data_IF_382314155443
#
_entry.id   IF_382314155443
#
_cell.length_a   1.000
_cell.length_b   1.000
_cell.length_c   1.000
_cell.angle_alpha   90.00
_cell.angle_beta   90.00
_cell.angle_gamma   90.00
#
_symmetry.space_group_name_H-M   'P 1'
#
loop_
_entity.id
_entity.type
_entity.pdbx_description
1 polymer ?
#
# COMPACT_ATOMS: atom_id res chain seq x y z
N UNK A 1 -50.06 12.12 15.79
CA UNK A 1 -51.47 13.16 15.10
C UNK A 1 -51.24 14.69 15.46
N UNK A 2 -50.22 15.65 15.04
CA UNK A 2 -50.18 16.73 15.19
C UNK A 2 -50.69 17.43 13.83
N UNK A 3 -50.25 16.89 12.75
CA UNK A 3 -50.23 17.55 11.31
C UNK A 3 -51.62 17.42 11.03
N UNK A 4 -52.51 16.42 11.19
CA UNK A 4 -54.35 16.66 10.71
C UNK A 4 -54.54 17.77 11.34
N UNK A 5 -54.30 18.92 12.42
CA UNK A 5 -54.55 20.26 13.03
C UNK A 5 -53.98 21.32 12.13
N UNK A 6 -53.80 20.93 11.39
CA UNK A 6 -52.75 22.13 10.76
C UNK A 6 -53.60 22.25 8.95
N UNK A 7 -53.83 23.72 9.28
CA UNK A 7 -54.90 24.34 8.26
C UNK A 7 -54.18 25.06 7.00
N UNK A 8 -53.87 24.09 5.87
CA UNK A 8 -53.03 24.18 4.50
C UNK A 8 -54.07 25.64 3.92
N UNK A 9 -53.67 26.16 3.76
CA UNK A 9 -54.48 27.30 2.88
C UNK A 9 -54.47 27.12 1.25
N UNK A 10 -53.82 26.28 0.73
CA UNK A 10 -53.75 25.95 -0.32
C UNK A 10 -54.24 24.82 -0.58
N UNK A 11 -55.33 24.44 -2.00
CA UNK A 11 -55.51 23.57 -1.51
C UNK A 11 -54.57 22.05 -2.45
N UNK A 12 -53.84 22.49 -3.31
CA UNK A 12 -52.96 21.49 -3.81
C UNK A 12 -52.19 20.99 -2.63
N UNK A 13 -51.24 22.19 -1.75
CA UNK A 13 -50.20 21.30 -0.87
C UNK A 13 -51.13 20.77 -0.07
N UNK A 14 -52.48 21.15 0.64
CA UNK A 14 -53.49 20.13 1.45
C UNK A 14 -53.71 19.04 0.77
N UNK A 15 -54.49 18.65 -0.30
CA UNK A 15 -54.09 17.18 -1.14
C UNK A 15 -52.79 16.33 -1.31
N UNK A 16 -51.56 17.18 -1.27
CA UNK A 16 -50.50 16.20 -1.24
C UNK A 16 -50.39 16.04 -0.10
N UNK A 17 -49.97 16.87 1.45
CA UNK A 17 -49.95 16.47 2.35
C UNK A 17 -50.92 15.19 2.77
N UNK A 18 -52.32 15.46 2.37
CA UNK A 18 -53.37 14.24 2.80
C UNK A 18 -53.07 12.94 2.18
N UNK A 19 -52.20 12.99 0.78
CA UNK A 19 -51.83 11.86 0.19
C UNK A 19 -50.89 11.41 0.83
N UNK A 20 -49.66 12.06 1.35
CA UNK A 20 -48.54 11.37 2.35
C UNK A 20 -49.13 10.55 3.19
N UNK A 21 -50.10 10.92 4.44
CA UNK A 21 -50.35 10.87 5.81
C UNK A 21 -51.49 9.35 5.25
N UNK A 22 -51.98 9.25 4.16
CA UNK A 22 -52.82 8.02 3.66
C UNK A 22 -52.06 6.61 3.89
N UNK A 23 -50.78 6.92 2.73
CA UNK A 23 -49.54 6.17 2.73
C UNK A 23 -48.38 6.17 3.10
N UNK A 24 -48.69 6.01 4.71
CA UNK A 24 -47.37 5.95 5.54
C UNK A 24 -45.80 5.10 4.86
N UNK A 25 -46.24 4.36 4.89
CA UNK A 25 -45.12 2.64 4.70
C UNK A 25 -44.58 3.27 3.08
N UNK A 26 -45.14 3.52 2.13
CA UNK A 26 -44.88 3.72 0.59
C UNK A 26 -44.13 5.01 1.16
N UNK A 27 -44.73 6.50 1.41
CA UNK A 27 -44.05 7.33 1.77
C UNK A 27 -42.48 7.25 2.80
N UNK A 28 -42.47 6.58 3.69
CA UNK A 28 -41.23 6.90 4.54
C UNK A 28 -40.53 6.04 3.52
N UNK A 29 -41.10 4.62 3.17
CA UNK A 29 -39.66 3.93 1.66
C UNK A 29 -39.09 4.64 1.38
N UNK A 30 -39.64 5.36 0.01
CA UNK A 30 -39.48 6.19 -0.71
C UNK A 30 -38.60 7.21 0.19
N UNK A 31 -39.01 8.23 0.65
CA UNK A 31 -38.09 9.00 1.95
C UNK A 31 -36.84 8.64 2.58
N UNK A 32 -36.89 7.38 2.78
CA UNK A 32 -35.67 6.53 3.32
C UNK A 32 -34.74 6.44 1.97
N UNK A 33 -35.11 5.72 1.03
CA UNK A 33 -34.10 5.73 -0.31
C UNK A 33 -33.43 6.93 -0.90
N UNK A 34 -34.52 7.92 -1.22
CA UNK A 34 -34.02 9.26 -1.11
C UNK A 34 -32.92 9.95 -0.03
N UNK A 35 -33.13 9.71 1.19
CA UNK A 35 -32.11 10.26 2.25
C UNK A 35 -31.13 9.05 2.10
N UNK A 36 -31.00 8.24 1.58
CA UNK A 36 -29.80 7.27 1.68
C UNK A 36 -28.86 7.39 0.43
N UNK A 37 -29.50 7.49 -0.93
CA UNK A 37 -28.93 8.00 -1.90
C UNK A 37 -28.35 9.32 -1.71
N UNK A 38 -29.01 10.44 -1.17
CA UNK A 38 -28.33 11.78 -0.62
C UNK A 38 -26.98 11.46 0.26
N UNK A 39 -27.24 10.71 1.57
CA UNK A 39 -26.57 10.39 2.04
C UNK A 39 -24.73 9.92 1.73
N UNK A 40 -25.10 8.71 0.74
CA UNK A 40 -24.39 7.86 -0.24
C UNK A 40 -23.17 9.19 -1.19
N UNK A 41 -24.35 10.41 -1.55
CA UNK A 41 -23.49 11.28 -2.38
C UNK A 41 -22.82 11.93 -1.50
N UNK A 42 -23.32 12.30 -0.40
CA UNK A 42 -22.62 13.30 0.83
C UNK A 42 -21.26 12.78 1.16
N UNK A 43 -21.50 11.71 1.48
CA UNK A 43 -20.41 10.70 1.83
C UNK A 43 -18.91 10.49 0.90
N UNK A 44 -19.59 10.17 -0.02
CA UNK A 44 -18.89 10.35 -1.20
C UNK A 44 -17.86 11.42 -1.66
N UNK A 45 -18.53 12.78 -1.55
CA UNK A 45 -17.90 14.15 -1.72
C UNK A 45 -17.09 14.45 -0.51
N UNK A 46 -17.15 14.02 1.05
CA UNK A 46 -16.49 13.81 2.23
C UNK A 46 -15.26 13.15 1.61
N UNK A 47 -15.71 11.78 1.63
CA UNK A 47 -14.20 11.15 1.56
C UNK A 47 -13.64 11.46 0.40
N UNK A 48 -14.07 11.94 -0.77
CA UNK A 48 -13.03 12.71 -2.05
C UNK A 48 -11.91 13.66 -1.09
N UNK A 49 -12.90 14.81 -0.62
CA UNK A 49 -11.86 15.48 -0.17
C UNK A 49 -10.52 15.06 0.99
N UNK A 50 -11.51 14.71 1.93
CA UNK A 50 -10.89 14.48 3.25
C UNK A 50 -9.83 13.30 2.85
N UNK A 51 -9.41 12.06 2.28
CA UNK A 51 -8.76 10.93 1.94
C UNK A 51 -7.66 11.43 0.97
N UNK A 52 -7.90 12.29 0.23
CA UNK A 52 -6.98 12.67 -0.73
C UNK A 52 -6.40 13.65 -0.46
N UNK A 53 -6.54 14.74 0.86
CA UNK A 53 -6.06 15.94 1.19
C UNK A 53 -5.07 15.63 2.41
N UNK A 54 -5.47 14.55 2.94
CA UNK A 54 -4.82 13.96 4.04
C UNK A 54 -4.01 13.10 3.43
N UNK A 55 -4.08 11.64 2.27
CA UNK A 55 -3.08 11.01 1.77
C UNK A 55 -1.92 12.22 1.30
N UNK A 56 -2.42 13.20 1.07
CA UNK A 56 -1.46 14.18 0.44
C UNK A 56 -0.67 14.80 1.58
N UNK A 57 -0.78 15.12 2.55
CA UNK A 57 -0.16 16.15 3.47
C UNK A 57 0.56 14.70 4.17
N UNK A 58 0.30 13.50 4.21
CA UNK A 58 1.13 12.55 4.49
C UNK A 58 2.69 12.12 4.33
N UNK A 59 2.54 12.52 3.17
CA UNK A 59 3.93 12.93 1.84
C UNK A 59 4.51 14.34 2.43
N UNK A 60 5.89 14.23 2.83
CA UNK A 60 6.62 15.28 2.43
C UNK A 60 6.68 15.95 1.30
N UNK A 61 6.55 17.43 1.37
CA UNK A 61 7.18 18.41 0.30
C UNK A 61 8.09 17.63 -0.79
N UNK A 62 9.50 17.24 -0.10
CA UNK A 62 10.09 17.14 -0.71
C UNK A 62 10.70 15.28 -0.95
N UNK A 63 9.26 14.81 -1.14
CA UNK A 63 8.98 13.75 -1.46
C UNK A 63 9.49 13.11 -2.85
N UNK A 64 10.42 11.91 -3.27
CA UNK A 64 10.71 11.43 -4.48
C UNK A 64 9.04 11.10 -5.47
N UNK A 65 9.34 11.54 -6.39
CA UNK A 65 8.18 11.19 -7.76
C UNK A 65 8.55 10.68 -8.41
N UNK A 66 9.72 10.19 -8.54
CA UNK A 66 9.64 9.46 -10.24
C UNK A 66 10.63 7.96 -9.67
N UNK A 67 10.33 6.82 -9.63
CA UNK A 67 10.80 5.19 -9.17
C UNK A 67 11.90 4.74 -10.65
N UNK A 68 13.15 4.33 -10.71
CA UNK A 68 13.53 3.75 -11.62
C UNK A 68 13.83 2.26 -11.19
N UNK A 69 13.39 1.49 -12.09
CA UNK A 69 13.38 -0.33 -11.96
C UNK A 69 13.89 -0.64 -13.42
N UNK A 70 14.67 -1.55 -13.09
CA UNK A 70 15.05 -2.42 -14.66
C UNK A 70 16.34 -1.77 -15.07
N UNK A 71 17.39 -0.88 -14.20
CA UNK A 71 18.30 -0.09 -15.25
C UNK A 71 19.27 -1.32 -15.65
N UNK A 72 19.87 -1.51 -16.43
CA UNK A 72 20.67 -2.23 -17.04
C UNK A 72 22.41 -1.41 -17.01
N UNK A 73 23.04 -2.28 -16.41
CA UNK A 73 24.69 -1.77 -15.81
C UNK A 73 25.22 -0.63 -16.40
N UNK A 74 25.23 -1.27 -17.99
CA UNK A 74 25.65 -0.01 -18.85
C UNK A 74 24.80 1.45 -18.77
N UNK A 75 23.40 1.29 -18.54
CA UNK A 75 22.42 2.15 -18.42
C UNK A 75 23.19 3.31 -17.04
N UNK A 76 23.52 2.70 -16.33
CA UNK A 76 23.87 3.49 -14.92
C UNK A 76 24.28 4.51 -14.97
N UNK A 77 25.76 4.49 -15.55
CA UNK A 77 26.85 5.77 -15.69
C UNK A 77 26.01 7.02 -17.03
N UNK A 78 25.28 6.82 -17.77
CA UNK A 78 24.89 7.93 -18.70
C UNK A 78 23.30 8.04 -18.02
N UNK A 79 23.00 7.58 -17.16
CA UNK A 79 22.04 8.26 -16.54
C UNK A 79 22.06 8.91 -15.51
N UNK A 80 23.45 8.69 -14.70
CA UNK A 80 24.19 9.67 -13.31
C UNK A 80 24.15 10.96 -14.10
N UNK A 81 24.96 11.18 -15.38
CA UNK A 81 25.49 11.53 -16.24
C UNK A 81 24.02 13.17 -16.25
N UNK A 82 22.90 12.12 -17.15
CA UNK A 82 21.49 12.81 -17.34
C UNK A 82 21.00 13.64 -16.19
N UNK A 83 21.26 12.96 -14.91
CA UNK A 83 20.08 13.45 -13.25
C UNK A 83 21.12 14.36 -13.15
N UNK A 84 22.47 14.42 -13.13
CA UNK A 84 23.70 15.62 -12.81
C UNK A 84 23.55 16.96 -13.77
N UNK A 85 23.07 16.91 -14.49
CA UNK A 85 23.06 17.76 -15.62
C UNK A 85 22.16 18.40 -15.14
N UNK A 86 20.83 17.80 -14.93
CA UNK A 86 19.13 18.36 -14.22
C UNK A 86 19.41 18.59 -12.77
N UNK A 87 20.39 18.60 -12.31
CA UNK A 87 20.70 18.98 -10.77
C UNK A 87 19.86 18.16 -10.00
N UNK A 88 19.40 17.11 -10.41
CA UNK A 88 18.84 16.14 -9.34
C UNK A 88 19.47 14.88 -8.75
N UNK A 89 19.29 15.09 -7.70
CA UNK A 89 20.35 14.16 -6.47
C UNK A 89 19.50 12.80 -6.51
N UNK A 90 19.90 12.15 -7.02
CA UNK A 90 19.35 10.22 -7.08
C UNK A 90 19.47 9.55 -5.54
N UNK A 91 18.51 9.05 -5.13
CA UNK A 91 18.85 8.38 -4.25
C UNK A 91 19.81 7.08 -4.34
N UNK A 92 20.47 6.19 -3.49
CA UNK A 92 21.32 5.05 -3.74
C UNK A 92 20.79 4.13 -4.80
N UNK A 93 21.61 4.09 -5.89
CA UNK A 93 20.88 2.77 -6.78
C UNK A 93 21.35 1.26 -6.08
N UNK A 94 20.66 0.78 -6.22
CA UNK A 94 20.24 -0.78 -5.54
C UNK A 94 20.65 -1.58 -6.56
N UNK A 95 22.14 -2.94 -6.87
CA UNK A 95 22.22 -3.68 -7.61
C UNK A 95 21.29 -4.64 -7.40
N UNK A 96 20.39 -5.30 -7.69
CA UNK A 96 19.23 -6.42 -7.82
C UNK A 96 20.09 -7.37 -8.43
N UNK A 97 20.20 -8.60 -7.83
CA UNK A 97 21.02 -10.27 -8.21
C UNK A 97 19.67 -10.98 -7.97
N UNK A 98 19.14 -11.57 -8.93
CA UNK A 98 18.12 -12.54 -8.78
C UNK A 98 18.15 -14.18 -8.46
N UNK A 99 17.86 -14.96 -7.42
CA UNK A 99 18.26 -15.67 -6.72
C UNK A 99 16.61 -16.47 -5.86
N UNK A 100 16.77 -18.10 -6.50
CA UNK A 100 16.07 -18.94 -5.55
C UNK A 100 16.53 -19.39 -4.44
N UNK A 101 15.85 -19.16 -3.57
CA UNK A 101 16.24 -19.77 -1.66
C UNK A 101 16.06 -21.54 -2.08
N UNK A 102 16.84 -22.08 -2.56
CA UNK A 102 17.07 -23.80 -2.24
C UNK A 102 16.77 -24.60 -1.23
N UNK A 103 17.83 -24.22 -0.45
CA UNK A 103 17.90 -25.61 0.95
C UNK A 103 18.11 -23.91 2.18
N UNK A 104 17.32 -24.54 2.97
CA UNK A 104 17.73 -24.01 4.40
C UNK A 104 18.51 -25.41 5.55
N UNK A 105 19.70 -25.01 5.77
CA UNK A 105 20.69 -26.11 6.72
C UNK A 105 20.60 -27.43 6.03
N UNK A 106 20.44 -27.11 4.85
CA UNK A 106 20.93 -28.38 4.26
C UNK A 106 19.72 -29.34 3.90
N UNK A 107 18.46 -28.69 4.07
CA UNK A 107 17.35 -29.03 4.11
C UNK A 107 16.75 -28.66 2.76
N UNK A 108 16.44 -29.35 1.35
CA UNK A 108 15.53 -28.63 0.18
C UNK A 108 14.54 -27.49 0.56
N UNK A 109 14.15 -26.81 0.20
CA UNK A 109 12.93 -25.94 0.34
C UNK A 109 11.68 -26.29 -0.50
N UNK A 110 11.51 -27.66 -1.46
CA UNK A 110 10.77 -27.43 -2.44
C UNK A 110 9.70 -28.34 -1.48
N UNK A 111 8.58 -27.76 -2.19
CA UNK A 111 7.23 -28.45 -1.26
C UNK A 111 6.50 -27.53 -0.15
N UNK A 112 7.73 -26.43 0.36
CA UNK A 112 7.16 -25.67 0.89
C UNK A 112 6.06 -24.63 0.81
N UNK A 113 4.93 -24.66 1.64
CA UNK A 113 3.88 -23.49 1.00
C UNK A 113 4.08 -21.60 1.22
N UNK A 114 5.44 -21.56 1.61
CA UNK A 114 5.64 -20.21 1.85
C UNK A 114 6.00 -19.40 0.18
N UNK A 115 5.22 -18.57 0.18
CA UNK A 115 5.50 -17.70 -1.95
C UNK A 115 6.81 -17.31 -1.84
N UNK A 116 7.88 -16.95 -0.68
CA UNK A 116 8.81 -16.72 -1.00
C UNK A 116 9.90 -17.59 -1.34
N UNK A 117 9.77 -18.68 -1.29
CA UNK A 117 10.53 -20.23 -1.64
C UNK A 117 10.11 -20.17 -2.78
N UNK A 118 9.05 -20.25 -3.80
CA UNK A 118 7.96 -20.62 -4.51
C UNK A 118 8.33 -19.21 -5.97
N UNK A 119 9.34 -18.55 -5.85
CA UNK A 119 9.94 -17.49 -6.71
C UNK A 119 11.59 -16.95 -6.09
N UNK A 120 11.86 -16.11 -7.47
CA UNK A 120 13.52 -15.83 -6.87
C UNK A 120 13.30 -14.56 -6.10
N UNK A 121 14.20 -14.45 -5.28
CA UNK A 121 14.06 -13.38 -4.48
C UNK A 121 15.37 -12.63 -4.99
N UNK A 122 14.71 -10.88 -4.94
CA UNK A 122 16.10 -9.74 -4.98
C UNK A 122 16.76 -10.12 -4.28
N UNK A 123 18.29 -10.26 -4.40
CA UNK A 123 19.42 -10.19 -3.55
C UNK A 123 19.64 -8.24 -3.52
N UNK A 124 19.76 -7.81 -2.64
CA UNK A 124 20.34 -6.08 -3.00
C UNK A 124 22.13 -5.94 -2.03
N UNK A 125 22.67 -5.41 -2.35
CA UNK A 125 23.97 -5.35 -1.56
C UNK A 125 24.18 -3.46 -1.14
N UNK A 126 24.81 -3.19 -0.57
CA UNK A 126 25.01 -1.90 -0.04
C UNK A 126 26.35 -1.62 0.88
N UNK A 127 27.62 -0.83 0.64
CA UNK A 127 29.17 -0.38 1.30
C UNK A 127 28.43 0.05 2.53
N UNK A 128 27.50 0.82 2.29
CA UNK A 128 26.91 1.26 4.28
C UNK A 128 25.37 1.14 4.42
N UNK A 129 25.20 0.79 5.75
CA UNK A 129 24.01 0.45 6.50
C UNK A 129 22.74 1.96 5.79
N UNK A 130 21.69 1.46 5.28
CA UNK A 130 20.54 2.60 5.23
C UNK A 130 20.15 2.69 6.42
N UNK A 131 19.67 3.90 6.99
CA UNK A 131 19.32 4.56 8.21
C UNK A 131 17.82 3.61 8.69
N UNK A 132 17.14 3.95 7.43
CA UNK A 132 15.63 3.54 7.81
C UNK A 132 15.88 1.69 7.64
N UNK A 133 17.03 0.94 7.85
CA UNK A 133 16.72 -0.58 7.90
C UNK A 133 17.42 -1.00 9.00
N UNK A 134 16.55 -0.65 10.28
CA UNK A 134 17.78 -0.82 11.82
C UNK A 134 18.18 -2.68 11.68
N UNK A 135 19.20 -2.74 12.62
CA UNK A 135 19.42 -4.67 12.66
C UNK A 135 18.57 -4.72 13.62
N UNK A 136 17.59 -5.88 13.91
CA UNK A 136 16.80 -6.25 14.95
C UNK A 136 18.14 -7.33 15.67
N UNK A 137 18.95 -7.98 14.78
CA UNK A 137 19.63 -8.99 15.83
C UNK A 137 21.24 -9.10 14.39
N UNK A 138 22.07 -9.78 15.28
CA UNK A 138 23.81 -9.99 14.04
C UNK A 138 24.09 -8.73 14.08
N UNK A 139 25.03 -8.48 12.97
CA UNK A 139 26.04 -7.48 12.82
C UNK A 139 26.35 -7.09 11.51
N UNK A 140 26.80 -5.33 11.06
CA UNK A 140 26.37 -4.93 9.63
C UNK A 140 27.84 -4.66 9.90
N UNK A 141 28.27 -4.50 8.65
CA UNK A 141 28.04 -5.38 7.61
C UNK A 141 28.04 -6.88 7.95
N UNK A 142 27.23 -7.90 7.32
CA UNK A 142 27.20 -9.13 6.82
C UNK A 142 29.08 -9.68 6.70
N UNK A 143 29.20 -10.32 6.83
CA UNK A 143 30.93 -11.54 6.31
C UNK A 143 30.65 -11.63 4.80
N UNK A 144 32.06 -12.12 4.41
CA UNK A 144 31.87 -12.91 2.97
C UNK A 144 31.05 -14.21 3.43
N UNK A 145 30.44 -14.50 2.76
CA UNK A 145 29.15 -15.62 2.26
C UNK A 145 28.10 -15.49 3.46
N UNK A 146 27.72 -14.16 4.20
CA UNK A 146 26.66 -14.26 4.70
C UNK A 146 25.40 -13.23 4.63
N UNK A 147 24.42 -13.31 4.49
CA UNK A 147 23.29 -12.87 3.87
C UNK A 147 22.53 -11.95 4.94
N UNK A 148 22.28 -10.31 4.81
CA UNK A 148 20.99 -10.30 5.69
C UNK A 148 19.68 -10.62 5.30
N UNK A 149 18.65 -10.46 6.35
CA UNK A 149 17.39 -11.25 5.90
C UNK A 149 16.64 -10.37 6.52
N UNK A 150 15.55 -10.04 6.36
CA UNK A 150 13.89 -9.26 6.56
C UNK A 150 13.72 -10.14 7.95
N UNK A 151 13.05 -9.69 9.38
CA UNK A 151 12.99 -10.42 10.14
C UNK A 151 11.50 -11.44 9.94
N UNK A 152 10.51 -10.45 9.44
CA UNK A 152 9.42 -10.77 8.32
C UNK A 152 9.73 -12.04 7.74
N UNK A 153 10.56 -12.15 7.07
CA UNK A 153 10.73 -13.19 6.34
C UNK A 153 11.93 -14.58 6.87
N UNK A 154 12.73 -14.42 7.96
CA UNK A 154 12.99 -15.08 9.12
C UNK A 154 12.42 -16.01 9.49
N UNK A 155 11.18 -15.21 10.30
CA UNK A 155 10.13 -15.89 11.07
C UNK A 155 9.31 -16.52 10.15
N UNK A 156 9.12 -16.46 9.43
CA UNK A 156 7.72 -17.05 8.89
C UNK A 156 8.30 -18.23 7.92
N UNK A 157 9.85 -18.42 7.69
CA UNK A 157 10.75 -19.49 7.22
C UNK A 157 11.31 -20.14 7.86
N UNK A 158 11.30 -19.61 9.57
CA UNK A 158 12.01 -20.11 11.04
C UNK A 158 13.26 -20.23 10.28
N UNK A 159 14.37 -19.38 10.32
CA UNK A 159 15.41 -19.07 9.92
C UNK A 159 15.96 -18.03 11.25
N UNK A 160 17.11 -18.77 11.72
CA UNK A 160 17.66 -18.04 12.68
C UNK A 160 19.32 -17.62 12.73
N UNK A 161 19.69 -16.88 13.64
CA UNK A 161 20.95 -16.47 12.82
C UNK A 161 22.18 -17.82 13.08
N UNK A 162 23.19 -17.75 12.28
CA UNK A 162 24.34 -18.62 12.18
C UNK A 162 23.19 -20.64 11.73
N UNK A 163 22.03 -20.35 10.90
CA UNK A 163 21.59 -20.92 9.84
C UNK A 163 22.15 -20.98 8.35
N UNK A 164 22.36 -21.94 7.89
CA UNK A 164 22.67 -21.86 6.49
C UNK A 164 21.70 -21.76 5.62
N UNK A 165 22.02 -21.06 4.52
CA UNK A 165 21.00 -20.76 3.43
C UNK A 165 21.75 -21.03 2.30
N UNK A 166 20.99 -21.72 1.04
CA UNK A 166 21.72 -21.73 -0.29
C UNK A 166 20.69 -21.24 -1.04
N UNK A 167 21.14 -20.25 -1.45
CA UNK A 167 20.68 -19.60 -2.88
C UNK A 167 21.34 -20.30 -4.26
N UNK A 168 20.81 -20.40 -5.44
CA UNK A 168 20.53 -20.85 -6.61
C UNK A 168 20.43 -19.21 -7.39
N UNK A 169 21.47 -19.02 -8.14
CA UNK A 169 21.25 -17.84 -9.55
C UNK A 169 20.96 -18.34 -10.75
N UNK A 170 20.59 -17.83 -11.77
CA UNK A 170 21.34 -17.62 -13.01
C UNK A 170 22.29 -17.28 -13.14
#
# INVERSE_FOLDING_TARGET
>A
NVLRRMTLKSLPLRLAVSRLLRQPWSTLSQLSAFSLSFMLLALLLVLRGDLLDRWQQQLPPESPNYFLINIATEQVTPLKAFLAEHQIVPESFYPVVRARLTAINDKPTEGNGDEALNRELNLTWQNTRPDHNPIVAGNWPPKADEVSMEEGLAKRLNVALGDTVTFMGD
#
